data_IF_692285137578
#
_entry.id   IF_692285137578
#
_cell.length_a   1.000
_cell.length_b   1.000
_cell.length_c   1.000
_cell.angle_alpha   90.00
_cell.angle_beta   90.00
_cell.angle_gamma   90.00
#
_symmetry.space_group_name_H-M   'P 1'
#
loop_
_entity.id
_entity.type
_entity.pdbx_description
1 polymer ?
#
# COMPACT_ATOMS: atom_id res chain seq x y z
N UNK A 1 18.51 -39.03 6.30
CA UNK A 1 18.96 -39.01 7.66
C UNK A 1 20.03 -39.38 8.15
N UNK A 2 21.66 -39.27 8.16
CA UNK A 2 22.82 -40.16 8.34
C UNK A 2 23.13 -39.68 9.89
N UNK A 3 23.61 -40.43 10.29
CA UNK A 3 24.10 -40.00 12.13
C UNK A 3 24.60 -39.04 12.39
N UNK A 4 25.36 -38.38 11.25
CA UNK A 4 26.01 -37.09 11.21
C UNK A 4 25.77 -35.71 11.52
N UNK A 5 24.26 -36.03 10.15
CA UNK A 5 23.42 -34.54 10.27
C UNK A 5 22.59 -34.43 11.83
N UNK A 6 22.36 -35.02 11.98
CA UNK A 6 22.00 -35.27 13.41
C UNK A 6 23.33 -34.51 15.13
N UNK A 7 24.38 -34.83 14.28
CA UNK A 7 25.43 -34.54 15.48
C UNK A 7 25.60 -32.87 15.33
N UNK A 8 25.46 -32.17 13.88
CA UNK A 8 24.89 -31.19 13.53
C UNK A 8 24.66 -30.62 13.89
N UNK A 9 23.39 -30.59 14.35
CA UNK A 9 22.35 -29.59 14.81
C UNK A 9 22.03 -29.48 16.35
N UNK A 10 23.00 -30.68 16.75
CA UNK A 10 23.07 -30.51 18.71
C UNK A 10 24.35 -29.42 18.53
N UNK A 11 25.43 -29.32 17.73
CA UNK A 11 26.61 -28.29 18.24
C UNK A 11 26.13 -26.54 17.35
N UNK A 12 25.36 -26.59 16.79
CA UNK A 12 24.91 -25.70 16.15
C UNK A 12 23.77 -24.55 17.13
N UNK A 13 23.64 -25.47 17.79
CA UNK A 13 22.13 -24.96 18.92
C UNK A 13 22.66 -24.54 20.00
N UNK A 14 23.96 -24.75 20.71
CA UNK A 14 25.39 -24.58 21.09
C UNK A 14 25.48 -23.54 21.19
N UNK A 15 25.79 -22.50 20.32
CA UNK A 15 25.90 -20.71 20.27
C UNK A 15 24.81 -20.53 20.02
N UNK A 16 23.63 -21.00 20.24
CA UNK A 16 22.32 -19.95 20.99
C UNK A 16 21.71 -20.14 21.94
N UNK A 17 22.67 -20.72 22.93
CA UNK A 17 22.63 -20.26 24.59
C UNK A 17 22.44 -19.56 25.35
N UNK A 18 21.88 -18.00 24.83
CA UNK A 18 21.46 -16.86 25.13
C UNK A 18 20.47 -16.74 25.90
N UNK A 19 19.29 -17.89 25.61
CA UNK A 19 17.54 -18.07 25.38
C UNK A 19 17.52 -19.03 26.82
N UNK A 20 18.22 -19.01 27.90
CA UNK A 20 17.47 -19.89 28.75
C UNK A 20 18.24 -19.71 30.32
N UNK A 21 18.41 -18.48 30.42
CA UNK A 21 18.46 -18.01 31.55
C UNK A 21 17.28 -17.66 32.03
N UNK A 22 16.74 -18.00 33.07
CA UNK A 22 15.33 -18.12 34.18
C UNK A 22 15.18 -16.27 34.71
N UNK A 23 14.63 -15.61 33.38
CA UNK A 23 14.59 -14.35 34.04
C UNK A 23 13.70 -14.37 35.23
N UNK A 24 14.04 -12.99 35.91
CA UNK A 24 13.04 -12.34 37.29
C UNK A 24 12.01 -11.89 36.57
N UNK A 25 10.92 -12.04 37.46
CA UNK A 25 9.33 -10.87 37.47
C UNK A 25 9.46 -9.78 36.45
N UNK A 26 10.92 -9.00 37.35
CA UNK A 26 11.00 -7.59 37.45
C UNK A 26 11.65 -7.64 35.62
N UNK A 27 11.82 -8.59 35.26
CA UNK A 27 12.81 -8.48 34.20
C UNK A 27 12.18 -8.55 33.10
N UNK A 28 10.81 -9.59 33.39
CA UNK A 28 9.92 -10.19 32.47
C UNK A 28 9.07 -8.55 32.29
N UNK A 29 8.78 -7.95 32.99
CA UNK A 29 7.73 -6.72 33.21
C UNK A 29 8.52 -5.69 32.30
N UNK A 30 9.73 -5.13 32.65
CA UNK A 30 10.79 -4.56 32.10
C UNK A 30 10.95 -4.45 30.10
N UNK A 31 10.86 -5.98 29.81
CA UNK A 31 10.64 -6.42 28.36
C UNK A 31 9.36 -6.07 28.40
N UNK A 32 8.49 -6.46 28.48
CA UNK A 32 6.95 -6.48 28.08
C UNK A 32 6.55 -4.80 27.92
N UNK A 33 7.30 -4.00 28.94
CA UNK A 33 6.83 -2.75 28.78
C UNK A 33 7.75 -1.89 27.50
N UNK A 34 9.01 -2.59 27.48
CA UNK A 34 9.47 -1.46 25.98
C UNK A 34 8.79 -1.87 24.71
N UNK A 35 8.33 -3.44 24.64
CA UNK A 35 7.40 -3.27 23.21
C UNK A 35 6.35 -2.89 23.29
N UNK A 36 5.64 -1.75 23.85
CA UNK A 36 4.47 -0.81 23.75
C UNK A 36 5.22 0.71 23.21
N UNK A 37 6.35 1.12 23.76
CA UNK A 37 7.06 2.25 23.77
C UNK A 37 7.87 2.62 22.38
N UNK A 38 8.05 1.65 21.80
CA UNK A 38 8.30 2.30 20.49
C UNK A 38 7.84 1.37 18.84
N UNK A 39 6.77 1.71 18.53
CA UNK A 39 6.59 2.37 17.02
C UNK A 39 5.19 2.80 16.76
N UNK A 40 4.87 4.21 17.40
CA UNK A 40 4.23 5.40 16.76
C UNK A 40 5.00 6.05 16.23
N UNK A 41 5.89 5.38 15.63
CA UNK A 41 6.72 6.06 14.11
C UNK A 41 5.44 6.09 12.89
N UNK A 42 4.41 5.89 13.05
CA UNK A 42 3.52 6.28 12.02
C UNK A 42 3.67 7.51 11.18
N UNK A 43 5.20 7.38 10.72
CA UNK A 43 5.29 8.34 9.65
C UNK A 43 4.09 8.98 9.31
N UNK A 44 3.22 10.29 9.36
CA UNK A 44 2.11 11.10 8.74
C UNK A 44 2.47 10.71 7.78
N UNK A 45 1.33 9.69 7.12
CA UNK A 45 1.42 9.90 5.25
C UNK A 45 0.67 10.77 4.63
N UNK A 46 1.86 11.68 4.32
CA UNK A 46 1.56 13.02 3.84
C UNK A 46 0.49 12.72 2.37
N UNK A 47 -0.50 13.56 2.77
CA UNK A 47 -1.71 12.94 1.75
C UNK A 47 -1.08 13.79 0.73
N UNK A 48 -0.49 12.98 -0.42
CA UNK A 48 0.33 14.08 -1.79
C UNK A 48 -0.71 14.79 -2.36
N UNK A 49 -1.13 15.84 -2.63
CA UNK A 49 -2.43 16.46 -2.73
C UNK A 49 -1.47 16.23 -4.64
N UNK A 50 -2.58 15.50 -5.03
CA UNK A 50 -2.86 15.46 -6.81
C UNK A 50 -3.52 16.20 -7.57
N UNK A 51 -3.22 16.76 -8.39
CA UNK A 51 -4.00 17.75 -9.07
C UNK A 51 -5.42 17.01 -9.75
N UNK A 52 -6.41 17.04 -10.44
CA UNK A 52 -7.13 16.15 -11.16
C UNK A 52 -6.26 16.07 -12.41
N UNK A 53 -6.10 17.16 -13.44
CA UNK A 53 -5.47 16.84 -14.29
C UNK A 53 -3.87 16.36 -14.09
N UNK A 54 -3.53 15.96 -13.27
CA UNK A 54 -2.35 15.04 -12.98
C UNK A 54 -2.97 13.37 -12.88
N UNK A 55 -3.61 13.68 -11.89
CA UNK A 55 -4.36 12.26 -11.86
C UNK A 55 -4.79 11.48 -13.41
N UNK A 56 -5.73 12.46 -13.79
CA UNK A 56 -6.05 11.86 -15.49
C UNK A 56 -4.84 11.77 -16.57
N UNK A 57 -3.79 12.63 -16.33
CA UNK A 57 -2.58 12.01 -16.80
C UNK A 57 -1.97 10.74 -17.00
N UNK A 58 -1.78 10.17 -15.51
CA UNK A 58 -1.10 9.16 -14.94
C UNK A 58 -2.17 8.40 -15.16
N UNK A 59 -3.46 8.53 -15.43
CA UNK A 59 -4.26 7.21 -15.72
C UNK A 59 -3.85 6.85 -17.25
N UNK A 60 -3.64 8.07 -18.36
CA UNK A 60 -3.70 7.75 -19.51
C UNK A 60 -2.48 6.98 -19.46
N UNK A 61 -1.39 7.67 -18.56
CA UNK A 61 0.26 6.97 -19.19
C UNK A 61 -0.23 5.86 -18.38
N UNK A 62 -0.52 5.32 -17.73
CA UNK A 62 -0.69 4.18 -17.35
C UNK A 62 -1.07 3.47 -18.09
N UNK A 63 -2.60 3.36 -18.82
CA UNK A 63 -3.30 2.82 -20.00
C UNK A 63 -2.48 2.44 -20.85
N UNK A 64 -1.39 3.11 -21.28
CA UNK A 64 -0.54 3.58 -22.53
C UNK A 64 0.65 2.11 -21.81
N UNK A 65 0.77 2.45 -20.71
CA UNK A 65 2.21 1.73 -20.60
C UNK A 65 1.50 0.17 -20.09
N UNK A 66 0.50 -0.19 -19.73
CA UNK A 66 -0.07 -1.02 -19.73
C UNK A 66 -0.54 -2.60 -20.62
N UNK A 67 -0.68 -1.48 -21.99
CA UNK A 67 -1.30 -1.92 -23.25
C UNK A 67 0.20 -1.94 -23.76
N UNK A 68 1.85 -1.73 -23.41
CA UNK A 68 2.96 -1.72 -24.42
C UNK A 68 3.48 -3.12 -23.56
N UNK A 69 3.12 -3.06 -22.62
CA UNK A 69 3.39 -4.13 -21.37
C UNK A 69 2.75 -5.49 -21.64
N UNK A 70 1.75 -5.57 -22.84
CA UNK A 70 0.73 -6.24 -23.11
C UNK A 70 -0.17 -7.06 -21.71
N UNK A 71 -0.61 -6.81 -20.61
CA UNK A 71 -0.85 -6.62 -19.77
C UNK A 71 -2.56 -7.30 -20.10
N UNK A 72 -2.99 -8.30 -19.21
CA UNK A 72 -4.20 -8.76 -19.40
C UNK A 72 -5.34 -7.88 -19.94
N UNK A 73 -6.14 -8.60 -20.84
CA UNK A 73 -7.24 -7.59 -21.30
C UNK A 73 -8.30 -7.11 -20.70
N UNK A 74 -8.44 -8.27 -19.69
CA UNK A 74 -9.45 -7.45 -18.46
C UNK A 74 -8.93 -6.40 -17.31
N UNK A 75 -7.18 -6.57 -17.10
CA UNK A 75 -6.99 -5.52 -16.51
C UNK A 75 -6.88 -3.77 -17.15
N UNK A 76 -7.03 -4.39 -18.70
CA UNK A 76 -6.58 -2.79 -19.76
C UNK A 76 -8.13 -2.67 -19.73
N UNK A 77 -8.97 -3.32 -20.04
CA UNK A 77 -10.48 -3.52 -19.97
C UNK A 77 -11.19 -2.01 -18.87
N UNK A 78 -10.39 -2.35 -17.59
CA UNK A 78 -10.99 -1.49 -16.49
C UNK A 78 -10.74 -0.43 -16.42
N UNK A 79 -9.23 -0.26 -16.98
CA UNK A 79 -8.52 1.32 -16.98
C UNK A 79 -8.69 1.83 -18.15
N UNK A 80 -9.44 1.51 -19.27
CA UNK A 80 -10.56 1.96 -20.33
C UNK A 80 -11.63 2.33 -20.22
N UNK A 81 -12.86 1.29 -19.13
CA UNK A 81 -13.86 1.71 -18.36
C UNK A 81 -14.11 3.14 -17.74
N UNK A 82 -12.65 3.13 -16.73
CA UNK A 82 -12.46 3.94 -15.52
C UNK A 82 -12.20 5.92 -16.47
N UNK A 83 -11.43 5.88 -17.55
CA UNK A 83 -11.29 6.85 -18.57
C UNK A 83 -12.53 7.33 -18.87
N UNK A 84 -13.23 6.57 -19.51
CA UNK A 84 -14.66 6.59 -20.42
C UNK A 84 -15.71 7.21 -19.08
N UNK A 85 -15.53 6.73 -17.88
CA UNK A 85 -16.56 7.30 -17.13
C UNK A 85 -16.28 8.73 -16.83
N UNK A 86 -15.00 8.53 -16.60
CA UNK A 86 -14.33 10.21 -15.95
C UNK A 86 -14.74 11.27 -17.26
N UNK A 87 -14.49 10.88 -18.63
CA UNK A 87 -15.00 11.98 -19.51
C UNK A 87 -16.88 11.73 -19.75
N UNK A 88 -17.52 11.03 -19.10
CA UNK A 88 -18.74 10.61 -19.10
C UNK A 88 -19.30 11.78 -18.03
N UNK A 89 -18.73 12.04 -16.66
CA UNK A 89 -18.76 12.56 -15.66
C UNK A 89 -18.31 14.20 -15.66
N UNK A 90 -17.53 14.45 -16.43
CA UNK A 90 -16.62 15.60 -17.04
C UNK A 90 -17.96 16.53 -18.04
N UNK A 91 -18.56 15.43 -18.76
CA UNK A 91 -19.74 16.26 -20.19
C UNK A 91 -21.07 16.38 -18.92
N UNK A 92 -21.42 15.17 -18.03
CA UNK A 92 -22.74 15.44 -17.02
C UNK A 92 -22.43 16.87 -15.94
N UNK A 93 -21.13 16.81 -15.17
CA UNK A 93 -20.51 18.13 -14.33
C UNK A 93 -20.85 19.17 -15.36
N UNK A 94 -20.55 19.57 -16.79
CA UNK A 94 -20.62 20.34 -17.15
C UNK A 94 -21.96 21.03 -17.56
N UNK A 95 -23.00 20.04 -18.44
CA UNK A 95 -24.40 20.39 -18.45
C UNK A 95 -24.54 20.64 -17.25
N UNK A 96 -24.73 20.18 -15.86
CA UNK A 96 -25.17 21.18 -14.87
C UNK A 96 -24.82 22.17 -14.54
N UNK A 97 -23.63 22.13 -14.76
CA UNK A 97 -23.05 23.77 -14.41
C UNK A 97 -23.66 24.84 -15.26
N UNK A 98 -23.86 24.41 -16.99
CA UNK A 98 -24.81 25.18 -17.63
C UNK A 98 -25.95 25.48 -16.96
N UNK A 99 -27.30 24.28 -16.44
CA UNK A 99 -28.28 24.87 -16.23
C UNK A 99 -28.20 25.57 -14.59
N UNK A 100 -27.31 25.10 -14.44
CA UNK A 100 -26.88 26.10 -13.18
C UNK A 100 -26.74 27.53 -13.39
N UNK A 101 -25.89 28.15 -14.21
CA UNK A 101 -25.96 29.23 -14.54
C UNK A 101 -26.79 29.81 -15.53
N UNK A 102 -27.38 28.86 -16.26
CA UNK A 102 -28.37 29.34 -16.40
C UNK A 102 -29.92 30.16 -16.10
N UNK A 103 -30.18 29.21 -14.81
CA UNK A 103 -30.94 29.49 -13.99
C UNK A 103 -30.74 30.85 -13.05
N UNK A 104 -29.31 30.83 -12.59
CA UNK A 104 -29.07 32.06 -11.83
C UNK A 104 -28.46 33.08 -13.15
N UNK A 105 -28.46 33.18 -13.98
CA UNK A 105 -29.02 34.37 -14.97
C UNK A 105 -28.00 35.55 -14.74
N UNK A 106 -26.31 35.15 -14.90
CA UNK A 106 -24.97 35.77 -15.20
C UNK A 106 -25.07 36.27 -16.29
#
# INVERSE_FOLDING_TARGET
MSKTEAILWAAEADDSFFLNEILTDDEIIRTVTAEDDNDDNVTPVIPIKISHSEAVAALINSLHWAEEQNFEADEIMLLRRLRDRTFELKIGMAAQKKIITDFFGH
#
